data_IF_394414369239
#
_entry.id   IF_394414369239
#
_cell.length_a   1.000
_cell.length_b   1.000
_cell.length_c   1.000
_cell.angle_alpha   90.00
_cell.angle_beta   90.00
_cell.angle_gamma   90.00
#
_symmetry.space_group_name_H-M   'P 1'
#
loop_
_entity.id
_entity.type
_entity.pdbx_description
1 polymer ?
#
# COMPACT_ATOMS: atom_id res chain seq x y z
N UNK A 1 2.79 27.75 16.60
CA UNK A 1 2.59 26.69 15.88
C UNK A 1 1.16 26.24 15.94
N UNK A 2 -0.08 25.98 15.38
CA UNK A 2 -1.33 25.79 15.16
C UNK A 2 -1.43 24.40 15.46
N UNK A 3 -1.46 23.59 15.78
CA UNK A 3 -2.04 21.88 15.65
C UNK A 3 -3.70 21.81 15.18
N UNK A 4 -3.85 20.78 13.90
CA UNK A 4 -5.09 20.74 13.50
C UNK A 4 -5.49 20.07 15.10
N UNK A 5 -7.47 20.14 15.06
CA UNK A 5 -8.21 19.89 16.08
C UNK A 5 -9.41 19.49 15.09
N UNK A 6 -9.84 18.57 15.28
CA UNK A 6 -10.88 18.26 14.92
C UNK A 6 -12.00 18.02 16.08
N UNK A 7 -13.56 19.04 15.49
CA UNK A 7 -14.56 19.61 16.12
C UNK A 7 -15.47 18.39 15.48
N UNK A 8 -15.91 17.91 16.44
CA UNK A 8 -17.14 16.48 16.63
C UNK A 8 -18.60 17.22 16.27
N UNK A 9 -19.09 17.48 15.05
CA UNK A 9 -20.05 18.10 14.28
C UNK A 9 -21.55 17.57 14.37
N UNK A 10 -21.16 16.17 15.20
CA UNK A 10 -22.28 15.22 15.25
C UNK A 10 -22.64 14.12 13.97
N UNK A 11 -23.10 13.12 13.96
CA UNK A 11 -23.22 11.65 13.05
C UNK A 11 -23.55 12.25 11.35
N UNK A 12 -23.25 11.77 10.60
CA UNK A 12 -23.96 11.37 9.22
C UNK A 12 -25.12 10.92 9.34
N UNK A 13 -25.82 11.18 8.41
CA UNK A 13 -27.25 10.20 8.29
C UNK A 13 -27.12 8.87 8.78
N UNK A 14 -26.33 8.30 8.55
CA UNK A 14 -25.80 6.83 8.33
C UNK A 14 -25.17 6.07 9.93
N UNK A 15 -25.12 7.05 10.45
CA UNK A 15 -24.50 7.07 12.27
C UNK A 15 -23.26 7.13 12.58
N UNK A 16 -22.25 7.62 11.83
CA UNK A 16 -20.98 7.59 11.06
C UNK A 16 -20.57 9.08 12.31
N UNK A 17 -19.65 9.13 13.19
CA UNK A 17 -19.19 10.54 13.66
C UNK A 17 -19.04 11.36 12.35
N UNK A 18 -19.14 12.41 12.19
CA UNK A 18 -18.58 13.59 11.42
C UNK A 18 -17.64 14.74 12.35
N UNK A 19 -16.25 14.96 11.67
CA UNK A 19 -15.89 15.91 11.81
C UNK A 19 -15.27 16.79 11.50
N UNK A 20 -14.89 17.65 11.55
CA UNK A 20 -14.20 18.95 11.23
C UNK A 20 -12.99 19.36 11.75
N UNK A 21 -12.03 19.37 10.88
CA UNK A 21 -10.60 20.00 11.33
C UNK A 21 -10.21 21.37 11.65
N UNK A 22 -9.84 21.78 12.70
CA UNK A 22 -9.65 23.02 12.76
C UNK A 22 -8.42 23.03 13.83
N UNK A 23 -7.63 24.43 13.64
CA UNK A 23 -5.87 24.32 14.01
C UNK A 23 -6.02 25.31 15.21
N UNK A 24 -6.93 25.61 16.11
CA UNK A 24 -7.00 26.29 17.24
C UNK A 24 -7.05 25.29 18.64
N UNK A 25 -6.49 25.08 19.31
CA UNK A 25 -7.02 24.28 20.09
C UNK A 25 -6.56 25.11 21.53
N UNK A 26 -7.26 24.52 22.70
CA UNK A 26 -7.44 25.10 23.39
C UNK A 26 -6.66 23.92 24.66
N UNK A 27 -5.54 24.01 25.48
CA UNK A 27 -4.90 23.19 25.87
C UNK A 27 -5.65 22.19 26.66
N UNK A 28 -6.63 22.13 27.67
CA UNK A 28 -7.64 21.89 28.24
C UNK A 28 -9.01 21.00 27.36
N UNK A 29 -9.19 21.00 26.76
CA UNK A 29 -9.71 20.12 25.23
C UNK A 29 -9.02 19.14 24.54
N UNK A 30 -7.31 19.06 24.66
CA UNK A 30 -6.41 18.46 24.23
C UNK A 30 -6.87 17.31 25.41
N UNK A 31 -6.83 17.75 26.51
CA UNK A 31 -7.03 16.52 27.83
C UNK A 31 -8.24 15.94 27.85
N UNK A 32 -9.16 16.59 27.39
CA UNK A 32 -10.70 15.62 27.09
C UNK A 32 -10.43 14.87 25.89
N UNK A 33 -10.12 14.41 25.17
CA UNK A 33 -10.30 14.11 23.89
C UNK A 33 -9.87 12.88 24.15
N UNK A 34 -10.77 11.58 23.69
CA UNK A 34 -9.92 10.22 23.58
C UNK A 34 -9.63 10.10 22.45
N UNK A 35 -9.68 10.23 21.88
CA UNK A 35 -8.27 10.45 20.56
C UNK A 35 -8.11 11.70 19.84
N UNK A 36 -6.71 12.06 19.86
CA UNK A 36 -6.25 12.77 18.67
C UNK A 36 -5.58 12.52 17.25
N UNK A 37 -5.88 13.12 16.50
CA UNK A 37 -5.07 12.52 15.07
C UNK A 37 -4.35 13.85 14.81
N UNK A 38 -3.65 13.47 13.58
CA UNK A 38 -2.84 14.62 12.60
C UNK A 38 -3.19 14.00 11.53
N UNK A 39 -3.24 14.86 10.74
CA UNK A 39 -4.19 14.82 9.47
C UNK A 39 -2.34 14.94 8.16
N UNK A 40 -2.13 14.32 7.72
CA UNK A 40 -0.77 14.40 7.11
C UNK A 40 -1.06 15.20 5.59
N UNK A 41 -1.82 15.39 5.13
CA UNK A 41 -1.57 15.83 3.51
C UNK A 41 -1.31 17.46 3.60
N UNK A 42 -2.07 17.98 4.41
CA UNK A 42 -2.21 19.59 4.63
C UNK A 42 -0.96 19.97 5.43
N UNK A 43 -0.73 18.97 7.23
CA UNK A 43 0.32 19.56 7.55
C UNK A 43 1.56 19.41 7.11
N UNK A 44 1.79 18.83 5.98
CA UNK A 44 3.37 17.73 5.45
C UNK A 44 3.61 16.93 6.81
N UNK A 45 3.13 16.26 7.16
CA UNK A 45 3.30 15.21 8.08
C UNK A 45 3.26 13.65 6.94
N UNK A 46 4.61 13.16 7.61
CA UNK A 46 4.80 11.82 7.17
C UNK A 46 4.74 10.88 8.32
N UNK A 47 4.05 9.76 8.34
CA UNK A 47 4.01 9.08 9.53
C UNK A 47 4.58 7.23 8.91
N UNK A 48 5.62 6.97 9.61
CA UNK A 48 5.65 5.60 9.44
C UNK A 48 5.61 4.70 10.46
N UNK A 49 4.25 4.19 10.18
CA UNK A 49 3.82 3.18 10.98
C UNK A 49 4.56 1.52 11.12
N UNK A 50 4.65 1.17 12.04
CA UNK A 50 5.45 -0.21 12.26
C UNK A 50 4.46 -1.17 12.59
N UNK A 51 3.72 -1.91 11.80
CA UNK A 51 2.26 -2.93 11.66
C UNK A 51 3.06 -4.43 11.90
N UNK A 52 4.66 -4.55 12.26
CA UNK A 52 5.05 -5.87 11.83
C UNK A 52 4.68 -6.82 13.51
N UNK A 53 3.54 -7.51 13.53
CA UNK A 53 3.35 -8.56 14.44
C UNK A 53 4.34 -9.28 15.35
N UNK A 54 5.20 -9.03 14.75
CA UNK A 54 6.39 -9.94 15.40
C UNK A 54 7.68 -9.24 15.83
N UNK A 55 7.25 -7.44 15.74
CA UNK A 55 8.26 -6.42 16.25
C UNK A 55 9.95 -6.53 16.10
N UNK A 56 9.80 -7.26 14.63
CA UNK A 56 11.27 -7.60 14.33
C UNK A 56 12.02 -6.30 13.79
N UNK A 57 10.87 -5.36 13.02
CA UNK A 57 10.98 -4.01 12.41
C UNK A 57 11.33 -2.99 13.46
N UNK A 58 10.73 -3.65 14.14
CA UNK A 58 10.17 -2.30 15.81
C UNK A 58 12.13 -2.53 16.28
N UNK A 59 12.55 -3.09 16.29
CA UNK A 59 14.23 -3.39 16.64
C UNK A 59 15.36 -2.50 15.47
N UNK A 60 14.88 -2.00 14.56
CA UNK A 60 15.52 -1.06 13.93
C UNK A 60 15.05 0.18 13.95
N UNK A 61 13.96 0.22 14.70
CA UNK A 61 13.26 1.57 14.65
C UNK A 61 14.20 2.95 15.41
N UNK A 62 15.22 2.50 15.63
CA UNK A 62 16.25 3.45 16.18
C UNK A 62 16.94 3.85 15.04
N UNK A 63 16.91 3.48 14.00
CA UNK A 63 17.68 3.92 12.57
C UNK A 63 17.56 5.23 12.40
N UNK A 64 15.96 4.83 12.11
CA UNK A 64 15.31 6.33 11.46
C UNK A 64 15.79 7.46 12.58
N UNK A 65 15.83 8.27 12.05
CA UNK A 65 16.15 9.89 12.75
C UNK A 65 15.19 9.97 14.49
N UNK A 66 15.89 10.68 15.48
CA UNK A 66 14.93 11.08 16.84
C UNK A 66 13.99 12.14 16.30
N UNK A 67 12.68 11.75 16.39
CA UNK A 67 11.56 12.53 16.18
C UNK A 67 10.50 12.30 16.73
N UNK A 68 9.32 13.26 16.81
CA UNK A 68 7.93 12.79 17.65
C UNK A 68 7.59 11.26 17.26
N UNK A 69 7.42 10.34 18.39
CA UNK A 69 7.42 9.01 18.59
C UNK A 69 6.10 8.66 19.33
N UNK A 70 5.21 8.11 18.64
CA UNK A 70 4.12 7.21 19.32
C UNK A 70 3.92 5.59 19.20
N UNK A 71 3.66 5.32 20.27
CA UNK A 71 3.03 3.88 20.17
C UNK A 71 2.37 3.30 21.28
N UNK A 72 2.27 2.18 21.86
CA UNK A 72 1.17 1.70 22.26
C UNK A 72 2.11 0.08 23.51
N UNK A 73 1.49 0.82 24.62
CA UNK A 73 1.23 -0.85 25.71
C UNK A 73 1.01 -1.82 25.52
N UNK A 74 2.28 -2.67 25.30
CA UNK A 74 2.43 -4.31 25.22
C UNK A 74 2.73 -4.87 25.73
N UNK A 75 2.09 -5.69 27.02
CA UNK A 75 2.65 -6.83 27.89
C UNK A 75 3.36 -6.05 28.82
N UNK A 76 3.19 -4.37 29.50
CA UNK A 76 3.27 -3.46 30.16
C UNK A 76 4.36 -2.89 29.42
N UNK A 77 4.83 -2.97 28.96
CA UNK A 77 5.91 -2.28 27.99
C UNK A 77 5.70 -1.30 26.65
N UNK A 78 6.10 0.06 26.85
CA UNK A 78 5.84 1.17 25.87
C UNK A 78 6.66 0.30 24.19
N UNK A 79 5.41 0.48 23.55
CA UNK A 79 6.36 -0.19 21.77
C UNK A 79 5.89 0.86 20.90
N UNK A 80 7.33 1.50 20.38
CA UNK A 80 6.96 2.70 19.50
C UNK A 80 6.14 2.13 18.38
N UNK A 81 5.53 2.45 17.74
CA UNK A 81 4.50 2.38 16.64
C UNK A 81 4.27 3.19 15.43
N UNK A 82 4.73 4.48 15.71
CA UNK A 82 5.13 5.31 14.80
C UNK A 82 6.34 6.51 14.73
N UNK A 83 6.79 6.90 13.84
CA UNK A 83 7.38 7.76 13.99
C UNK A 83 6.90 9.41 12.71
N UNK A 84 6.79 10.39 13.53
CA UNK A 84 6.17 11.19 12.75
C UNK A 84 7.27 12.39 12.51
N UNK A 85 7.56 12.61 10.83
CA UNK A 85 8.10 13.34 10.42
C UNK A 85 7.67 14.23 9.91
N UNK A 86 8.11 15.82 9.24
CA UNK A 86 8.07 16.76 8.45
C UNK A 86 8.42 16.37 6.98
N UNK A 87 8.09 16.53 6.01
CA UNK A 87 7.90 16.85 4.80
C UNK A 87 9.50 17.66 4.51
N UNK A 88 10.15 17.61 3.71
CA UNK A 88 11.28 18.95 3.64
C UNK A 88 10.51 20.09 2.45
N UNK A 89 9.78 19.31 1.74
CA UNK A 89 9.37 20.10 0.94
C UNK A 89 7.34 20.23 1.27
N UNK A 90 6.76 20.94 1.88
CA UNK A 90 5.30 20.26 1.93
C UNK A 90 4.83 20.05 0.61
N UNK A 91 4.97 20.99 -0.03
CA UNK A 91 4.20 20.69 -1.45
C UNK A 91 4.44 19.73 -2.53
N UNK A 92 5.56 18.77 -1.92
CA UNK A 92 5.90 17.48 -2.90
C UNK A 92 4.33 16.78 -2.33
N UNK A 93 4.09 16.09 -3.81
CA UNK A 93 3.24 15.10 -3.23
C UNK A 93 3.97 13.55 -2.96
N UNK A 94 3.75 13.35 -1.95
CA UNK A 94 3.98 11.76 -1.31
C UNK A 94 2.98 11.06 -1.41
N UNK A 95 2.77 9.64 -2.01
CA UNK A 95 1.49 8.50 -1.96
C UNK A 95 2.00 7.82 -0.89
N UNK A 96 1.08 7.04 -0.41
CA UNK A 96 1.24 6.24 0.18
C UNK A 96 2.26 4.97 0.00
N UNK A 97 2.96 4.26 0.89
CA UNK A 97 3.44 2.95 0.25
C UNK A 97 3.57 2.14 1.38
N UNK A 98 4.16 1.07 1.06
CA UNK A 98 4.07 -0.23 2.29
C UNK A 98 5.21 -1.02 1.86
N UNK A 99 5.50 -1.46 2.64
CA UNK A 99 6.16 -3.18 2.51
C UNK A 99 5.67 -4.81 2.77
N UNK A 100 5.45 -5.33 1.59
CA UNK A 100 4.51 -6.24 2.35
C UNK A 100 6.22 -7.05 3.16
N UNK A 101 5.06 -8.29 4.41
CA UNK A 101 6.16 -9.28 4.74
C UNK A 101 6.53 -10.09 3.43
N UNK A 102 7.55 -10.44 3.87
CA UNK A 102 8.48 -11.05 2.95
C UNK A 102 8.91 -12.76 3.32
N UNK A 103 9.41 -12.29 4.35
CA UNK A 103 9.22 -13.99 5.27
C UNK A 103 8.34 -14.82 5.85
N UNK A 104 7.22 -14.38 6.20
CA UNK A 104 5.78 -15.16 7.21
C UNK A 104 4.96 -14.44 5.46
N UNK A 105 4.16 -14.99 4.98
CA UNK A 105 3.22 -15.04 4.17
C UNK A 105 1.40 -14.23 4.96
N UNK A 106 1.91 -12.65 4.63
CA UNK A 106 0.70 -11.87 5.13
C UNK A 106 1.04 -10.86 5.95
N UNK A 107 0.23 -9.68 5.51
CA UNK A 107 0.36 -8.42 6.44
C UNK A 107 1.77 -7.50 6.27
N UNK A 108 1.36 -6.40 6.13
CA UNK A 108 2.44 -5.14 5.91
C UNK A 108 3.56 -4.86 7.09
N UNK A 109 4.66 -4.72 6.92
CA UNK A 109 5.43 -4.76 7.98
C UNK A 109 6.03 -3.50 8.21
N UNK A 110 5.72 -2.38 7.13
CA UNK A 110 6.51 -1.06 7.32
C UNK A 110 5.15 0.11 6.83
N UNK A 111 4.75 0.68 6.73
CA UNK A 111 3.27 1.30 5.98
C UNK A 111 4.13 2.94 6.19
N UNK A 112 4.30 3.64 4.90
CA UNK A 112 4.24 5.09 4.97
C UNK A 112 3.25 5.78 4.58
N UNK A 113 3.05 6.75 5.36
CA UNK A 113 1.34 7.42 5.11
C UNK A 113 1.54 8.75 4.71
N UNK A 114 1.18 9.33 3.91
CA UNK A 114 1.57 10.69 3.55
C UNK A 114 -0.17 11.51 3.55
N UNK A 115 -0.70 11.01 3.50
CA UNK A 115 -1.98 11.07 2.63
C UNK A 115 -3.50 10.80 3.21
N UNK A 116 -3.10 10.48 4.59
CA UNK A 116 -4.41 10.07 5.41
C UNK A 116 -4.27 10.72 6.63
N UNK A 117 -4.59 10.16 8.06
CA UNK A 117 -4.31 10.26 9.11
C UNK A 117 -3.72 9.32 10.30
N UNK A 118 -2.92 9.56 11.27
CA UNK A 118 -2.18 8.87 12.35
C UNK A 118 -3.11 9.62 13.85
N UNK A 119 -3.56 8.58 14.52
CA UNK A 119 -4.21 8.93 16.10
C UNK A 119 -2.36 9.11 16.39
N UNK A 120 -2.49 10.28 17.06
CA UNK A 120 -1.13 10.69 17.92
C UNK A 120 -0.99 10.41 19.32
N UNK A 121 -2.36 10.53 19.98
CA UNK A 121 -2.67 10.54 21.41
C UNK A 121 -3.54 10.08 21.35
N UNK A 122 -4.19 9.31 22.75
CA UNK A 122 -5.92 8.86 23.31
C UNK A 122 -5.33 7.66 24.08
N UNK A 123 -6.14 6.87 24.56
CA UNK A 123 -6.48 5.98 25.59
C UNK A 123 -5.53 4.45 25.26
N UNK A 124 -5.18 4.60 23.92
CA UNK A 124 -5.04 3.79 23.34
C UNK A 124 -3.26 3.95 23.29
N UNK A 125 -2.80 4.88 22.96
CA UNK A 125 -1.49 5.64 22.58
C UNK A 125 -1.11 6.12 23.92
N UNK A 126 0.63 6.12 23.68
CA UNK A 126 1.70 6.54 24.13
C UNK A 126 2.81 7.46 23.52
N UNK A 127 2.77 8.73 23.88
CA UNK A 127 3.75 9.71 23.62
C UNK A 127 5.27 8.90 24.15
N UNK A 128 5.95 8.28 23.41
CA UNK A 128 7.35 8.08 24.02
C UNK A 128 8.54 8.85 23.55
N UNK A 129 8.43 9.84 22.22
CA UNK A 129 9.55 10.68 22.43
C UNK A 129 8.37 11.91 21.83
N UNK A 130 8.18 12.97 23.29
CA UNK A 130 8.15 13.94 23.04
C UNK A 130 8.75 15.45 22.52
N UNK A 131 9.10 15.13 21.22
CA UNK A 131 10.23 16.25 20.68
C UNK A 131 9.88 16.92 19.14
N UNK A 132 9.79 18.22 18.62
CA UNK A 132 8.88 18.18 17.17
C UNK A 132 10.02 17.67 16.37
N UNK A 133 8.22 17.22 15.01
CA UNK A 133 9.16 16.14 14.36
C UNK A 133 10.32 16.18 13.28
N UNK A 134 11.36 15.66 13.52
CA UNK A 134 12.09 15.88 12.52
C UNK A 134 11.95 16.15 10.94
N UNK A 135 12.60 16.91 10.00
CA UNK A 135 12.39 17.24 9.05
C UNK A 135 13.22 16.16 8.23
N UNK A 136 12.22 15.21 7.48
CA UNK A 136 13.14 14.87 6.25
C UNK A 136 12.91 14.86 4.77
N UNK A 137 13.66 14.01 3.90
CA UNK A 137 13.32 14.24 2.58
C UNK A 137 12.71 12.63 2.32
N UNK A 138 11.63 12.91 1.89
CA UNK A 138 10.80 11.35 1.42
C UNK A 138 11.50 10.99 0.83
N UNK A 139 12.24 11.03 0.35
CA UNK A 139 13.45 9.83 -1.01
C UNK A 139 14.21 9.32 0.42
N UNK A 140 15.02 10.12 0.99
CA UNK A 140 15.33 9.18 1.83
C UNK A 140 14.84 8.64 2.91
N UNK A 141 13.87 9.24 3.81
CA UNK A 141 12.83 7.88 3.59
C UNK A 141 12.53 6.40 3.83
N UNK A 142 12.49 6.86 2.21
CA UNK A 142 12.04 5.41 1.74
C UNK A 142 12.81 4.79 1.64
N UNK A 143 13.93 4.93 1.47
CA UNK A 143 15.26 4.37 1.14
C UNK A 143 15.29 3.41 2.70
N UNK A 144 15.46 5.00 3.68
CA UNK A 144 15.41 4.19 5.04
C UNK A 144 14.61 3.03 5.15
N UNK A 145 13.35 3.22 5.04
CA UNK A 145 12.34 2.42 5.56
C UNK A 145 12.42 1.17 4.81
N UNK A 146 12.93 0.86 3.75
CA UNK A 146 13.13 -0.20 3.03
C UNK A 146 14.75 -0.85 3.88
N UNK A 147 15.14 0.10 4.10
CA UNK A 147 16.56 -0.54 4.92
C UNK A 147 15.85 -1.33 6.06
N UNK A 148 15.24 -0.71 6.95
CA UNK A 148 14.82 -1.92 7.58
C UNK A 148 13.96 -2.71 7.89
N UNK A 149 13.16 -2.88 6.57
CA UNK A 149 12.74 -4.10 6.40
C UNK A 149 13.43 -5.38 5.45
N UNK A 150 14.55 -4.91 5.20
CA UNK A 150 15.87 -5.58 4.21
C UNK A 150 16.74 -6.06 5.47
N UNK A 151 16.80 -5.19 6.69
CA UNK A 151 17.59 -5.94 7.75
C UNK A 151 16.83 -6.60 9.07
N UNK A 152 15.82 -6.75 9.12
CA UNK A 152 14.75 -7.23 9.55
C UNK A 152 14.22 -8.68 8.62
N UNK A 153 14.77 -8.88 7.67
CA UNK A 153 14.60 -9.87 7.26
C UNK A 153 16.02 -10.86 7.47
N UNK A 154 16.97 -10.12 7.03
CA UNK A 154 18.19 -10.82 7.24
C UNK A 154 18.44 -10.90 9.08
N UNK A 155 17.95 -10.23 9.90
CA UNK A 155 18.13 -10.80 11.26
C UNK A 155 17.60 -12.09 11.81
N UNK A 156 16.15 -12.32 11.10
CA UNK A 156 15.22 -13.29 11.43
C UNK A 156 16.30 -14.78 10.97
N UNK A 157 16.95 -14.27 9.79
CA UNK A 157 17.62 -15.33 8.92
C UNK A 157 19.11 -15.87 9.79
N UNK A 158 19.81 -14.56 9.94
CA UNK A 158 21.07 -15.02 10.83
C UNK A 158 21.62 -14.58 12.31
N UNK A 159 19.97 -14.37 13.04
CA UNK A 159 20.46 -14.56 14.46
C UNK A 159 20.97 -15.60 15.50
N UNK A 160 20.64 -17.10 15.18
CA UNK A 160 21.20 -18.27 15.63
C UNK A 160 22.13 -18.79 14.24
N UNK A 161 23.01 -17.95 13.42
CA UNK A 161 24.30 -18.39 12.75
C UNK A 161 25.39 -18.20 13.62
N UNK A 162 26.42 -19.13 13.24
CA UNK A 162 27.61 -18.97 13.92
C UNK A 162 28.82 -18.80 12.87
N UNK A 163 28.43 -18.82 11.70
CA UNK A 163 29.13 -18.53 10.72
C UNK A 163 29.32 -16.79 10.17
N UNK A 164 29.78 -15.89 11.53
CA UNK A 164 29.44 -14.97 10.72
C UNK A 164 30.41 -13.73 9.75
N UNK A 165 31.80 -14.43 9.65
CA UNK A 165 32.22 -13.98 8.96
C UNK A 165 32.20 -14.38 7.34
N UNK A 166 31.71 -15.43 6.59
CA UNK A 166 31.18 -15.24 5.78
C UNK A 166 29.83 -14.90 5.79
N UNK A 167 29.01 -14.65 6.14
CA UNK A 167 27.68 -13.89 6.63
C UNK A 167 27.89 -12.35 5.82
N UNK A 168 28.89 -11.52 6.70
CA UNK A 168 29.01 -10.28 6.73
C UNK A 168 30.23 -10.05 5.44
N UNK A 169 30.91 -11.28 5.25
CA UNK A 169 31.76 -11.14 3.62
C UNK A 169 30.78 -11.39 2.45
N UNK A 170 29.42 -11.91 2.74
CA UNK A 170 28.39 -11.76 1.46
C UNK A 170 27.79 -11.00 1.52
N UNK A 171 27.43 -10.28 2.64
CA UNK A 171 26.60 -9.06 2.55
C UNK A 171 27.22 -7.79 2.30
N UNK A 172 28.34 -7.91 2.37
CA UNK A 172 29.30 -6.58 2.03
C UNK A 172 29.08 -6.42 0.71
N UNK A 173 29.94 -8.04 -0.15
CA UNK A 173 29.51 -8.25 -1.45
C UNK A 173 28.37 -8.08 -2.20
N UNK A 174 27.61 -8.05 -1.71
CA UNK A 174 25.71 -7.67 -1.89
C UNK A 174 25.54 -6.52 -1.56
N UNK A 175 25.94 -5.62 -0.87
CA UNK A 175 25.61 -4.24 -0.83
C UNK A 175 26.45 -3.64 -1.86
N UNK A 176 27.62 -3.70 -1.96
CA UNK A 176 28.72 -3.23 -2.56
C UNK A 176 28.09 -3.48 -4.63
N UNK A 177 27.61 -4.34 -4.65
CA UNK A 177 27.23 -4.47 -6.30
C UNK A 177 25.58 -4.55 -6.46
N UNK A 178 24.75 -4.82 -5.73
CA UNK A 178 23.52 -4.81 -5.89
C UNK A 178 22.71 -3.72 -5.40
N UNK A 179 23.05 -2.57 -4.60
CA UNK A 179 22.65 -1.39 -4.22
C UNK A 179 23.19 -0.46 -3.78
N UNK A 180 22.66 1.16 -4.55
CA UNK A 180 23.58 2.37 -4.18
C UNK A 180 23.46 3.03 -3.09
N UNK A 181 22.99 1.84 -1.47
CA UNK A 181 22.90 2.57 -0.49
C UNK A 181 24.02 3.68 -0.35
N UNK A 182 24.16 4.46 0.64
CA UNK A 182 25.42 5.26 0.83
C UNK A 182 26.42 4.26 2.39
N UNK A 183 27.50 4.42 1.85
CA UNK A 183 28.84 3.55 2.98
C UNK A 183 28.03 3.96 4.63
N UNK A 184 27.24 5.39 4.82
CA UNK A 184 27.19 5.43 6.24
C UNK A 184 25.54 4.88 6.74
N UNK A 185 25.25 4.75 5.76
CA UNK A 185 23.41 4.31 6.18
C UNK A 185 23.89 2.55 5.69
N UNK A 186 25.00 1.81 4.98
CA UNK A 186 25.43 0.45 5.32
C UNK A 186 25.92 0.08 6.58
N UNK A 187 27.04 1.30 6.92
CA UNK A 187 27.55 1.00 8.25
C UNK A 187 26.65 0.97 9.39
N UNK A 188 25.19 1.81 9.25
CA UNK A 188 24.42 2.02 10.27
C UNK A 188 23.47 0.92 10.54
N UNK A 189 23.10 0.20 9.65
CA UNK A 189 22.17 -0.22 9.93
C UNK A 189 22.75 -2.53 10.12
N UNK A 190 24.22 -2.30 9.40
CA UNK A 190 25.44 -3.54 9.78
C UNK A 190 25.50 -3.48 11.63
N UNK A 191 25.88 -2.19 12.12
CA UNK A 191 26.08 -2.07 13.60
C UNK A 191 24.94 -2.33 14.23
N UNK A 192 24.07 -1.95 13.94
CA UNK A 192 22.35 -1.97 14.61
C UNK A 192 22.17 -3.94 14.54
N UNK A 193 22.22 -4.32 12.89
CA UNK A 193 22.56 -5.85 13.28
C UNK A 193 23.51 -6.41 14.04
N UNK A 194 24.61 -6.23 14.49
CA UNK A 194 25.54 -6.62 15.74
C UNK A 194 25.17 -6.54 16.45
N UNK A 195 25.04 -5.19 17.08
CA UNK A 195 23.64 -4.79 18.48
C UNK A 195 23.10 -6.23 18.75
N UNK A 196 22.30 -6.71 17.50
CA UNK A 196 20.66 -6.89 17.50
C UNK A 196 21.44 -8.50 17.94
N UNK A 197 22.32 -9.00 17.49
CA UNK A 197 22.35 -10.54 16.87
C UNK A 197 23.88 -10.82 18.30
N UNK A 198 24.19 -9.91 19.00
CA UNK A 198 25.21 -9.37 20.19
C UNK A 198 26.28 -10.22 19.27
N UNK A 199 26.82 -9.40 18.41
CA UNK A 199 28.21 -9.61 17.82
C UNK A 199 28.88 -8.56 18.69
N UNK A 200 29.88 -9.09 18.88
CA UNK A 200 31.03 -8.23 19.22
C UNK A 200 31.91 -7.61 18.42
N UNK A 201 32.29 -8.33 17.27
CA UNK A 201 33.36 -7.69 16.68
C UNK A 201 33.03 -6.75 15.19
N UNK A 202 32.47 -5.83 15.91
CA UNK A 202 31.14 -4.65 14.94
C UNK A 202 32.80 -3.93 14.03
N UNK A 203 33.89 -3.84 14.44
CA UNK A 203 34.35 -3.21 13.76
C UNK A 203 34.97 -3.77 12.61
N UNK A 204 35.43 -5.23 12.95
CA UNK A 204 35.75 -6.05 11.72
C UNK A 204 34.54 -6.45 11.06
N UNK A 205 33.21 -6.43 11.13
CA UNK A 205 32.48 -5.91 10.27
C UNK A 205 31.77 -5.25 9.42
N UNK A 206 32.22 -4.11 10.46
CA UNK A 206 32.67 -2.44 9.21
C UNK A 206 33.34 -2.48 8.35
N UNK A 207 34.34 -3.25 8.85
CA UNK A 207 35.99 -2.84 8.01
C UNK A 207 35.38 -3.95 6.94
N UNK A 208 35.12 -5.36 7.07
CA UNK A 208 34.39 -5.86 5.85
C UNK A 208 33.57 -5.45 5.01
N UNK A 209 32.32 -4.72 5.53
CA UNK A 209 31.55 -4.31 4.24
C UNK A 209 32.47 -2.83 3.06
N UNK A 210 33.40 -2.08 3.95
CA UNK A 210 33.78 -1.26 3.05
C UNK A 210 35.03 -1.48 2.46
N UNK A 211 35.58 -2.77 2.37
CA UNK A 211 36.78 -3.89 1.93
C UNK A 211 36.13 -4.36 1.07
N UNK A 212 34.56 -4.63 0.76
CA UNK A 212 34.18 -4.82 -0.44
C UNK A 212 33.49 -4.16 -1.59
N UNK A 213 33.06 -2.88 -0.72
CA UNK A 213 32.85 -2.01 -1.71
C UNK A 213 34.15 -1.41 -2.29
N UNK A 214 34.86 -1.50 -2.02
CA UNK A 214 36.76 -1.09 -2.44
C UNK A 214 36.91 -2.43 -3.54
N UNK A 215 36.64 -3.25 -3.14
CA UNK A 215 37.21 -4.70 -3.90
C UNK A 215 36.15 -5.01 -5.26
N UNK A 216 34.56 -4.03 -4.89
CA UNK A 216 34.17 -3.96 -6.14
C UNK A 216 34.29 -2.70 -6.92
N UNK A 217 34.99 -1.74 -6.74
CA UNK A 217 35.46 -0.67 -7.39
C UNK A 217 36.91 -1.03 -8.32
N UNK A 218 37.62 -1.78 -7.87
CA UNK A 218 38.77 -2.41 -8.46
C UNK A 218 38.56 -3.33 -9.03
N UNK A 219 37.48 -4.65 -8.51
CA UNK A 219 37.17 -6.04 -9.39
C UNK A 219 36.19 -6.33 -9.36
N UNK A 220 34.98 -5.96 -9.96
CA UNK A 220 33.60 -6.19 -9.88
C UNK A 220 33.29 -7.68 -10.19
N UNK A 221 34.17 -8.35 -10.75
CA UNK A 221 33.72 -9.89 -10.83
C UNK A 221 34.27 -10.70 -9.75
N UNK A 222 35.03 -10.19 -8.91
CA UNK A 222 35.43 -10.84 -7.68
C UNK A 222 34.12 -10.93 -6.76
N UNK A 223 33.56 -9.71 -6.78
CA UNK A 223 32.57 -9.47 -5.37
C UNK A 223 31.17 -10.45 -5.35
N UNK A 224 30.86 -10.76 -4.35
CA UNK A 224 30.18 -11.87 -4.58
C UNK A 224 28.46 -10.88 -4.53
N UNK A 225 27.25 -11.38 -4.92
CA UNK A 225 25.84 -10.41 -5.45
C UNK A 225 25.10 -11.37 -4.22
N UNK A 226 24.20 -10.73 -4.56
CA UNK A 226 22.61 -11.09 -3.37
C UNK A 226 22.93 -12.90 -3.80
N UNK A 227 22.94 -13.23 -5.12
CA UNK A 227 22.40 -14.61 -5.42
C UNK A 227 23.46 -15.80 -4.57
N UNK A 228 24.34 -14.96 -4.33
CA UNK A 228 25.49 -16.25 -3.07
C UNK A 228 25.20 -15.65 -1.40
N UNK A 229 24.48 -14.15 -1.46
CA UNK A 229 24.20 -14.48 0.04
C UNK A 229 22.51 -15.21 0.21
N UNK A 230 21.85 -15.67 -0.94
CA UNK A 230 20.57 -16.07 -0.78
C UNK A 230 20.85 -17.81 -0.53
N UNK A 231 22.36 -17.96 -1.69
CA UNK A 231 22.75 -19.41 -1.26
C UNK A 231 23.02 -19.78 0.03
N UNK A 232 24.03 -18.99 0.59
CA UNK A 232 24.71 -19.13 2.06
C UNK A 232 23.29 -19.26 3.16
N UNK A 233 22.43 -18.35 2.85
CA UNK A 233 21.29 -18.24 3.73
C UNK A 233 19.89 -19.34 3.75
N UNK A 234 20.76 -20.33 2.81
CA UNK A 234 19.41 -21.42 2.54
C UNK A 234 18.64 -21.57 0.96
N UNK A 235 18.68 -20.69 0.37
CA UNK A 235 18.10 -20.30 -1.13
C UNK A 235 16.68 -19.23 -0.66
N UNK A 236 17.13 -18.78 0.49
CA UNK A 236 16.27 -18.03 0.59
C UNK A 236 16.07 -16.71 -0.18
N UNK A 237 15.11 -16.33 -0.88
CA UNK A 237 14.52 -15.04 -1.79
C UNK A 237 14.78 -13.86 -0.49
N UNK A 238 15.34 -12.66 -0.55
CA UNK A 238 15.61 -11.91 -0.11
C UNK A 238 14.99 -10.46 -1.31
N UNK A 239 13.79 -10.06 -1.03
CA UNK A 239 13.00 -9.61 -2.31
C UNK A 239 13.16 -7.88 -1.90
N UNK A 240 13.04 -7.83 -0.47
CA UNK A 240 13.63 -6.53 -0.01
C UNK A 240 14.98 -6.12 -0.77
N UNK A 241 15.85 -6.81 -0.70
CA UNK A 241 17.28 -6.12 -1.43
C UNK A 241 17.31 -6.30 -2.99
N UNK A 242 16.26 -6.65 -3.38
CA UNK A 242 15.48 -6.62 -5.13
C UNK A 242 15.06 -5.25 -5.01
N UNK A 243 14.17 -5.05 -4.16
CA UNK A 243 13.23 -3.33 -4.42
C UNK A 243 14.06 -2.50 -3.83
N UNK A 244 15.17 -2.72 -3.53
CA UNK A 244 16.05 -1.23 -3.28
C UNK A 244 17.29 -1.26 -4.59
N UNK A 245 16.88 -2.04 -5.57
CA UNK A 245 17.81 -2.04 -6.94
C UNK A 245 16.87 -1.51 -8.03
N UNK A 246 15.99 -1.72 -7.64
CA UNK A 246 14.57 -1.46 -8.23
C UNK A 246 14.48 -0.32 -8.66
N UNK A 247 14.24 1.03 -8.19
CA UNK A 247 14.44 2.33 -7.56
C UNK A 247 14.56 2.71 -8.73
N UNK A 248 16.24 2.73 -9.78
CA UNK A 248 16.18 2.91 -10.80
C UNK A 248 15.73 2.73 -11.80
N UNK A 249 15.24 1.71 -12.01
CA UNK A 249 14.56 1.44 -13.49
C UNK A 249 12.78 1.99 -13.20
N UNK A 250 12.49 1.66 -12.25
CA UNK A 250 10.85 2.57 -12.13
C UNK A 250 10.76 4.27 -11.86
N UNK A 251 12.00 4.60 -11.59
CA UNK A 251 11.77 6.02 -11.67
C UNK A 251 11.92 6.93 -13.44
N UNK A 252 12.73 5.65 -14.44
CA UNK A 252 13.05 5.62 -15.87
C UNK A 252 11.62 5.20 -16.29
N UNK A 253 10.47 4.57 -16.02
CA UNK A 253 9.33 4.14 -16.44
C UNK A 253 8.33 4.88 -15.55
N UNK A 254 8.03 5.47 -14.99
CA UNK A 254 7.31 6.04 -14.11
C UNK A 254 6.84 6.91 -15.19
N UNK A 255 5.84 7.09 -16.53
CA UNK A 255 5.39 7.50 -17.42
C UNK A 255 4.76 8.90 -16.36
N UNK A 256 5.15 9.69 -16.23
CA UNK A 256 4.57 10.95 -15.69
C UNK A 256 3.14 10.87 -16.26
N UNK A 257 2.42 10.53 -15.15
CA UNK A 257 0.86 10.43 -15.18
C UNK A 257 0.82 12.07 -15.03
N UNK A 258 1.04 13.24 -15.83
CA UNK A 258 0.81 14.19 -15.84
C UNK A 258 -0.31 14.84 -14.85
N UNK A 259 -0.71 14.50 -13.26
CA UNK A 259 -1.04 15.52 -12.38
C UNK A 259 -1.81 16.85 -12.71
N UNK A 260 -0.88 17.39 -13.35
CA UNK A 260 -1.33 18.83 -14.51
C UNK A 260 -2.45 18.77 -14.96
N UNK A 261 -3.41 17.91 -15.15
CA UNK A 261 -4.75 18.10 -14.92
C UNK A 261 -4.93 18.66 -14.30
N UNK A 262 -4.90 20.10 -14.25
CA UNK A 262 -5.16 21.26 -13.93
C UNK A 262 -6.78 20.42 -13.24
N UNK A 263 -7.67 21.08 -12.01
CA UNK A 263 -8.90 21.02 -12.29
C UNK A 263 -9.21 22.18 -12.78
N UNK A 264 -9.99 22.51 -13.97
CA UNK A 264 -10.11 23.72 -14.72
C UNK A 264 -11.21 23.84 -13.57
N UNK A 265 -10.83 24.88 -12.99
CA UNK A 265 -11.99 25.85 -12.29
C UNK A 265 -12.71 26.79 -13.77
N UNK A 266 -13.94 26.81 -13.25
CA UNK A 266 -14.73 27.60 -14.53
C UNK A 266 -15.37 28.18 -13.54
N UNK A 267 -15.23 29.57 -13.66
CA UNK A 267 -16.85 30.26 -12.67
C UNK A 267 -17.82 30.17 -13.24
N UNK A 268 -18.86 29.96 -12.53
CA UNK A 268 -20.45 29.97 -12.83
C UNK A 268 -21.03 29.99 -13.84
N UNK A 269 -20.60 31.50 -14.57
CA UNK A 269 -21.04 31.82 -15.68
C UNK A 269 -20.68 31.04 -16.87
N UNK A 270 -19.43 30.91 -17.42
CA UNK A 270 -18.39 29.52 -18.07
C UNK A 270 -18.80 28.67 -18.02
N UNK A 271 -19.25 27.99 -16.75
CA UNK A 271 -19.91 26.78 -16.67
C UNK A 271 -21.16 26.61 -16.97
N UNK A 272 -22.01 27.33 -16.65
CA UNK A 272 -23.39 27.13 -16.98
C UNK A 272 -23.50 27.59 -18.84
N UNK A 273 -22.97 28.55 -19.30
CA UNK A 273 -22.89 28.76 -21.15
C UNK A 273 -21.64 28.16 -21.85
N UNK A 274 -21.05 26.83 -21.23
CA UNK A 274 -20.28 25.83 -22.20
C UNK A 274 -21.10 24.93 -22.57
N UNK A 275 -21.27 24.38 -23.70
CA UNK A 275 -21.77 23.45 -23.99
C UNK A 275 -20.88 21.90 -23.74
N UNK A 276 -21.32 21.47 -22.95
CA UNK A 276 -20.63 19.74 -22.48
C UNK A 276 -21.74 19.00 -23.37
N UNK A 277 -21.05 17.89 -24.09
CA UNK A 277 -21.09 17.22 -24.26
C UNK A 277 -22.12 16.17 -23.95
N UNK A 278 -23.45 15.82 -23.93
CA UNK A 278 -24.58 14.80 -23.42
C UNK A 278 -23.94 13.52 -23.28
N UNK A 279 -24.43 12.72 -21.72
CA UNK A 279 -23.74 11.64 -21.90
C UNK A 279 -24.25 10.33 -23.00
N UNK A 280 -23.88 9.82 -23.18
CA UNK A 280 -23.89 8.48 -23.93
C UNK A 280 -24.11 7.54 -22.78
N UNK A 281 -25.43 7.19 -23.55
CA UNK A 281 -26.05 5.89 -22.14
C UNK A 281 -25.89 4.54 -23.10
N UNK A 282 -25.97 3.55 -22.23
CA UNK A 282 -25.85 2.09 -22.22
C UNK A 282 -27.54 1.74 -21.95
N UNK A 283 -27.75 2.05 -20.44
CA UNK A 283 -28.97 1.91 -20.28
C UNK A 283 -29.54 2.88 -19.50
N UNK A 284 -30.40 3.57 -20.24
CA UNK A 284 -30.70 4.89 -19.92
C UNK A 284 -32.04 5.04 -18.67
N UNK A 285 -31.49 5.60 -17.86
CA UNK A 285 -30.56 6.79 -17.66
C UNK A 285 -29.72 6.11 -16.05
N UNK A 286 -29.38 4.50 -16.54
CA UNK A 286 -28.88 3.96 -15.20
C UNK A 286 -27.20 3.83 -15.42
N UNK A 287 -27.10 3.58 -17.28
CA UNK A 287 -25.16 3.19 -17.05
C UNK A 287 -25.32 4.05 -18.17
N UNK A 288 -24.44 4.46 -18.49
CA UNK A 288 -23.61 5.71 -19.14
C UNK A 288 -22.50 4.77 -19.47
N UNK A 289 -21.70 5.54 -21.08
CA UNK A 289 -20.54 5.46 -21.43
C UNK A 289 -19.47 5.80 -20.34
N UNK A 290 -18.25 5.20 -20.47
CA UNK A 290 -17.11 5.04 -19.20
C UNK A 290 -17.55 5.61 -18.07
N UNK A 291 -18.52 5.08 -17.34
CA UNK A 291 -18.63 5.47 -16.21
C UNK A 291 -18.49 3.58 -15.20
N UNK A 292 -18.69 4.39 -13.78
CA UNK A 292 -18.47 3.66 -12.92
C UNK A 292 -19.46 3.27 -12.10
N UNK A 293 -20.52 2.21 -12.14
CA UNK A 293 -21.83 1.91 -11.33
C UNK A 293 -21.89 1.40 -10.64
N UNK A 294 -21.64 1.65 -8.94
CA UNK A 294 -21.89 0.64 -7.60
C UNK A 294 -23.07 0.62 -7.28
N UNK A 295 -23.57 -0.82 -7.02
CA UNK A 295 -24.69 -1.36 -6.24
C UNK A 295 -24.51 -1.59 -5.19
N UNK A 296 -25.13 -0.61 -4.23
CA UNK A 296 -24.66 -0.69 -2.52
C UNK A 296 -26.11 -1.45 -2.10
N UNK A 297 -26.11 -2.62 -1.18
CA UNK A 297 -27.30 -2.78 -0.13
C UNK A 297 -26.93 -4.06 0.89
N UNK A 298 -27.62 -4.12 1.38
CA UNK A 298 -27.63 -5.32 2.52
C UNK A 298 -27.29 -6.73 2.40
N UNK A 299 -26.90 -7.51 2.93
CA UNK A 299 -26.56 -9.14 2.33
C UNK A 299 -27.97 -9.57 1.88
N UNK A 300 -28.04 -10.05 0.66
CA UNK A 300 -29.62 -11.12 0.58
C UNK A 300 -30.40 -10.21 -0.28
N UNK A 301 -30.19 -9.23 0.02
CA UNK A 301 -31.25 -8.10 -1.18
C UNK A 301 -31.26 -8.30 -2.91
N UNK A 302 -30.48 -8.84 -3.64
CA UNK A 302 -30.70 -9.49 -4.74
C UNK A 302 -29.24 -8.56 -5.59
N UNK A 303 -28.41 -7.98 -5.25
CA UNK A 303 -27.18 -6.77 -5.68
C UNK A 303 -26.97 -7.84 -6.63
N UNK A 304 -26.15 -9.12 -6.69
CA UNK A 304 -25.98 -10.30 -7.63
C UNK A 304 -26.66 -10.62 -8.86
N UNK A 305 -28.15 -10.58 -8.63
CA UNK A 305 -29.14 -10.45 -9.53
C UNK A 305 -29.79 -9.11 -10.17
N UNK A 306 -29.04 -8.22 -9.74
CA UNK A 306 -29.09 -6.75 -10.38
C UNK A 306 -28.26 -6.68 -11.10
N UNK A 307 -27.03 -6.91 -10.56
CA UNK A 307 -25.48 -6.58 -11.65
C UNK A 307 -26.06 -8.02 -12.80
N UNK A 308 -26.26 -9.57 -12.47
CA UNK A 308 -26.54 -10.11 -13.71
C UNK A 308 -27.51 -9.92 -15.03
N UNK A 309 -28.84 -9.28 -14.42
CA UNK A 309 -29.63 -8.46 -15.14
C UNK A 309 -29.22 -7.51 -15.90
N UNK A 310 -28.71 -6.34 -15.23
CA UNK A 310 -27.76 -5.13 -15.87
C UNK A 310 -26.83 -5.59 -17.19
N UNK A 311 -25.90 -6.80 -17.15
CA UNK A 311 -25.17 -8.00 -17.61
C UNK A 311 -26.05 -8.37 -18.71
N UNK A 312 -27.07 -8.97 -18.75
CA UNK A 312 -27.54 -9.49 -19.78
C UNK A 312 -28.05 -8.73 -20.61
N UNK A 313 -28.89 -7.53 -20.07
CA UNK A 313 -29.37 -6.46 -20.97
C UNK A 313 -28.71 -5.55 -21.68
N UNK A 314 -27.61 -5.23 -21.24
CA UNK A 314 -26.41 -4.87 -22.13
C UNK A 314 -25.95 -5.51 -23.20
N UNK A 315 -25.79 -7.25 -23.24
CA UNK A 315 -25.28 -7.81 -23.77
C UNK A 315 -26.34 -8.76 -25.35
N UNK A 316 -27.46 -8.30 -24.86
CA UNK A 316 -28.62 -8.61 -25.61
C UNK A 316 -29.81 -7.37 -26.43
N UNK A 317 -28.90 -6.02 -25.63
CA UNK A 317 -29.98 -4.74 -26.48
C UNK A 317 -31.24 -4.99 -25.89
N UNK A 318 -31.58 -5.54 -24.59
CA UNK A 318 -32.90 -5.60 -23.98
C UNK A 318 -33.24 -4.20 -23.00
N UNK A 319 -34.40 -3.35 -23.17
CA UNK A 319 -34.19 -2.71 -21.64
C UNK A 319 -33.70 -3.78 -20.35
N UNK A 320 -33.54 -3.16 -19.09
CA UNK A 320 -34.17 -3.32 -18.01
C UNK A 320 -35.10 -2.51 -17.14
N UNK A 321 -36.13 -3.08 -16.00
CA UNK A 321 -36.97 -3.10 -15.79
C UNK A 321 -38.10 -1.55 -16.16
N UNK A 322 -38.36 -1.37 -17.84
CA UNK A 322 -38.68 -0.33 -18.46
C UNK A 322 -37.91 0.95 -19.58
N UNK A 323 -36.05 0.55 -18.30
CA UNK A 323 -35.45 0.98 -19.10
C UNK A 323 -34.46 0.84 -20.48
N UNK A 324 -34.28 1.89 -21.75
CA UNK A 324 -34.15 1.59 -22.52
C UNK A 324 -32.78 1.22 -22.94
N UNK A 325 -32.04 -0.44 -23.57
CA UNK A 325 -31.09 -0.04 -23.52
C UNK A 325 -30.42 0.73 -25.04
N UNK A 326 -29.49 1.39 -25.31
CA UNK A 326 -29.11 2.25 -26.35
C UNK A 326 -28.18 1.49 -27.02
N UNK A 327 -27.83 1.88 -28.55
CA UNK A 327 -26.34 1.22 -29.02
C UNK A 327 -26.38 0.10 -29.72
N UNK A 328 -27.46 -0.87 -29.28
CA UNK A 328 -27.34 -2.16 -29.53
C UNK A 328 -26.48 -2.90 -28.28
N UNK A 329 -26.19 -4.43 -28.94
CA UNK A 329 -25.84 -5.33 -28.18
C UNK A 329 -24.72 -5.12 -28.11
N UNK A 330 -23.75 -4.64 -26.43
CA UNK A 330 -22.25 -4.80 -26.76
C UNK A 330 -21.79 -6.23 -26.04
N UNK A 331 -20.73 -6.50 -25.89
CA UNK A 331 -19.98 -7.43 -24.77
C UNK A 331 -19.85 -7.17 -23.67
N UNK A 332 -20.19 -8.39 -22.87
CA UNK A 332 -20.09 -8.07 -21.80
C UNK A 332 -19.06 -9.17 -20.91
N UNK A 333 -17.96 -9.00 -19.68
CA UNK A 333 -17.56 -9.78 -19.13
C UNK A 333 -18.27 -9.32 -17.64
N UNK A 334 -18.62 -10.79 -17.01
CA UNK A 334 -19.06 -10.93 -16.08
C UNK A 334 -18.01 -11.59 -14.91
N UNK A 335 -17.36 -10.91 -14.13
CA UNK A 335 -16.85 -11.26 -12.97
C UNK A 335 -17.04 -11.65 -11.76
N UNK A 336 -16.57 -12.74 -11.57
CA UNK A 336 -17.39 -13.84 -9.94
C UNK A 336 -16.23 -14.06 -9.33
N UNK A 337 -16.30 -13.36 -8.12
CA UNK A 337 -15.37 -14.16 -6.85
C UNK A 337 -15.97 -14.57 -5.15
N UNK A 338 -16.88 -14.44 -5.75
CA UNK A 338 -17.47 -15.28 -4.06
C UNK A 338 -18.55 -16.43 -4.17
N UNK A 339 -19.25 -16.60 -5.11
CA UNK A 339 -20.38 -17.48 -6.07
C UNK A 339 -19.44 -18.96 -6.51
N UNK A 340 -19.87 -19.94 -6.56
CA UNK A 340 -19.89 -21.36 -7.17
C UNK A 340 -20.14 -21.16 -8.54
N UNK A 341 -19.01 -21.75 -9.38
CA UNK A 341 -19.81 -21.46 -10.46
C UNK A 341 -20.76 -22.36 -11.19
N UNK A 342 -21.21 -23.06 -10.42
CA UNK A 342 -22.72 -23.80 -10.46
C UNK A 342 -23.72 -22.90 -10.13
N UNK A 343 -23.40 -22.33 -9.06
CA UNK A 343 -24.75 -21.28 -8.82
C UNK A 343 -24.80 -20.00 -9.75
N UNK A 344 -23.41 -19.53 -10.11
CA UNK A 344 -23.68 -19.03 -11.12
C UNK A 344 -24.13 -19.00 -12.42
N UNK A 345 -24.23 -19.98 -13.00
CA UNK A 345 -24.58 -20.95 -13.76
C UNK A 345 -25.96 -21.13 -13.61
N UNK A 346 -26.35 -21.35 -12.67
CA UNK A 346 -28.06 -21.57 -12.79
C UNK A 346 -28.70 -19.67 -12.70
N UNK A 347 -28.19 -18.72 -11.94
CA UNK A 347 -28.60 -17.81 -12.11
C UNK A 347 -28.37 -17.14 -13.06
N UNK A 348 -27.58 -17.13 -14.25
CA UNK A 348 -27.39 -16.64 -15.41
C UNK A 348 -28.68 -17.41 -16.28
N UNK A 349 -29.03 -18.82 -16.22
CA UNK A 349 -29.72 -19.45 -16.73
C UNK A 349 -31.01 -18.74 -16.82
N UNK A 350 -31.41 -19.10 -15.42
CA UNK A 350 -32.80 -18.26 -15.16
C UNK A 350 -33.05 -16.36 -15.15
N UNK A 351 -31.62 -15.85 -15.41
CA UNK A 351 -31.99 -14.23 -16.05
C UNK A 351 -32.17 -14.42 -17.58
N UNK A 352 -31.61 -15.06 -18.31
CA UNK A 352 -32.18 -15.51 -19.81
C UNK A 352 -33.11 -16.18 -20.03
N UNK A 353 -33.65 -17.02 -19.26
CA UNK A 353 -35.12 -17.40 -19.35
C UNK A 353 -35.89 -16.35 -19.21
N UNK A 354 -35.91 -15.58 -18.07
CA UNK A 354 -37.22 -14.66 -17.75
C UNK A 354 -37.20 -13.70 -18.71
N UNK A 355 -35.92 -13.24 -19.48
CA UNK A 355 -35.65 -12.29 -20.95
C UNK A 355 -36.38 -12.86 -22.12
N UNK A 356 -37.18 -13.83 -21.65
CA UNK A 356 -37.29 -14.97 -22.94
C UNK A 356 -36.63 -15.14 -23.98
N UNK A 357 -35.24 -15.08 -24.29
CA UNK A 357 -34.06 -15.38 -24.84
C UNK A 357 -33.50 -16.71 -24.59
N UNK A 358 -33.67 -17.96 -25.30
CA UNK A 358 -33.03 -19.29 -25.54
C UNK A 358 -31.60 -18.63 -25.62
N UNK A 359 -30.12 -19.46 -25.39
CA UNK A 359 -29.22 -18.85 -25.68
C UNK A 359 -28.64 -18.49 -26.62
N UNK A 360 -28.81 -17.39 -27.08
CA UNK A 360 -28.25 -16.58 -28.12
C UNK A 360 -26.82 -16.81 -28.57
N UNK A 361 -25.99 -17.13 -29.69
CA UNK A 361 -25.24 -17.54 -29.64
C UNK A 361 -24.06 -16.77 -28.91
N UNK A 362 -23.17 -16.87 -27.71
CA UNK A 362 -22.66 -16.45 -26.98
C UNK A 362 -21.81 -15.86 -27.05
N UNK A 363 -21.83 -14.75 -28.25
CA UNK A 363 -20.28 -13.24 -28.27
C UNK A 363 -20.20 -12.52 -27.90
N UNK A 364 -21.47 -12.23 -26.89
CA UNK A 364 -21.62 -11.14 -26.08
C UNK A 364 -21.66 -10.91 -24.79
N UNK A 365 -21.96 -11.94 -24.16
CA UNK A 365 -21.72 -12.63 -22.74
C UNK A 365 -20.12 -13.50 -22.16
N UNK A 366 -19.65 -13.12 -21.54
CA UNK A 366 -18.46 -13.66 -20.98
C UNK A 366 -18.56 -14.04 -19.66
N UNK A 367 -17.80 -14.72 -19.04
CA UNK A 367 -18.31 -15.38 -17.52
C UNK A 367 -16.42 -15.60 -17.28
N UNK A 368 -16.18 -14.93 -15.95
CA UNK A 368 -15.04 -15.57 -15.30
C UNK A 368 -15.09 -15.82 -14.05
N UNK A 369 -15.10 -16.91 -13.61
CA UNK A 369 -15.73 -17.65 -12.28
C UNK A 369 -14.54 -17.95 -11.35
N UNK A 370 -14.44 -17.77 -9.96
CA UNK A 370 -12.86 -18.26 -9.21
C UNK A 370 -12.66 -19.51 -9.44
N UNK A 371 -13.47 -20.29 -9.63
CA UNK A 371 -12.77 -21.49 -10.19
C UNK A 371 -12.34 -21.45 -11.23
N UNK A 372 -12.96 -21.33 -12.57
CA UNK A 372 -12.26 -21.31 -13.69
C UNK A 372 -10.76 -20.20 -13.45
N UNK A 373 -10.81 -19.20 -12.74
CA UNK A 373 -9.19 -18.65 -12.06
C UNK A 373 -8.24 -19.62 -11.96
N UNK A 374 -8.97 -20.21 -10.88
CA UNK A 374 -8.17 -20.99 -9.71
C UNK A 374 -7.21 -22.16 -10.81
N UNK A 375 -7.94 -22.46 -11.96
CA UNK A 375 -7.74 -23.51 -12.80
C UNK A 375 -6.63 -22.92 -13.79
N UNK A 376 -6.93 -21.95 -13.96
CA UNK A 376 -5.37 -21.36 -14.95
C UNK A 376 -4.56 -20.81 -13.82
N UNK A 377 -4.37 -20.96 -12.29
CA UNK A 377 -2.60 -20.81 -12.02
C UNK A 377 -2.43 -22.57 -11.82
N UNK A 378 -3.02 -23.45 -11.70
CA UNK A 378 -2.32 -24.83 -12.59
C UNK A 378 -1.34 -24.55 -13.08
N UNK A 379 -1.84 -23.72 -14.27
CA UNK A 379 -1.08 -23.59 -15.43
C UNK A 379 -0.12 -22.25 -15.28
N UNK A 380 0.30 -21.41 -14.41
CA UNK A 380 1.42 -20.36 -13.86
C UNK A 380 0.70 -19.24 -14.18
N UNK A 381 -0.95 -18.79 -14.28
CA UNK A 381 -1.48 -17.59 -14.63
C UNK A 381 -1.41 -17.37 -12.54
N UNK A 382 -1.71 -16.01 -12.18
CA UNK A 382 -1.74 -15.09 -11.27
C UNK A 382 -3.52 -14.88 -11.19
N UNK A 383 -4.40 -15.15 -9.84
CA UNK A 383 -5.36 -15.07 -10.06
C UNK A 383 -5.88 -13.40 -10.16
N UNK A 384 -6.58 -12.46 -10.59
CA UNK A 384 -6.67 -11.35 -10.32
C UNK A 384 -7.61 -11.09 -8.78
N UNK A 385 -6.64 -10.79 -8.05
CA UNK A 385 -7.38 -10.45 -6.47
C UNK A 385 -7.71 -9.37 -6.63
N UNK A 386 -9.40 -9.11 -6.25
CA UNK A 386 -10.27 -8.46 -6.11
C UNK A 386 -9.64 -7.74 -4.38
N UNK A 387 -8.81 -6.98 -4.05
CA UNK A 387 -8.71 -6.85 -2.59
C UNK A 387 -9.96 -6.22 -2.43
N UNK A 388 -10.99 -6.81 -1.52
CA UNK A 388 -11.74 -6.55 -0.51
C UNK A 388 -11.44 -5.49 0.63
#
# INVERSE_FOLDING_TARGET
DKKPKAEFLGNYKNGKPKYEWRYDWAFHELLEAQRLGAYHKESGILDVDFDDKNYIAHKFIDCLPPTFTVGKMIGGKEVATHKIFYRKNKNEKVKNYSYPKTVDKGGKIIEVLANTQTIIAGVDRVIINDVQPAVIDPSALKLETRLIVAFSELYTLVKDNQNRNDFYFKLGGALARETDVPMDLRIKYVKKLCELTNDDEVNNRVDCIERQQVNFEERPDDVFGIQELSKFLGGVNLPAFDEIKKEEEDAAEEEEIDFNRTIAFNDLNSFLTTDFPQPSYIIEPLVSDQSIVQIVGASGVGKTMFGLAIAGAISTSNGLLGMPSVGGARPVLYVEGELPASDIQIRINGMFEAIGKKYINGNNFFVSSLQQQLKVNDRGFTPIQTEQ
#
